data_IF_393334353607
#
_entry.id   IF_393334353607
#
_cell.length_a   1.000
_cell.length_b   1.000
_cell.length_c   1.000
_cell.angle_alpha   90.00
_cell.angle_beta   90.00
_cell.angle_gamma   90.00
#
_symmetry.space_group_name_H-M   'P 1'
#
loop_
_entity.id
_entity.type
_entity.pdbx_description
1 polymer ?
#
# COMPACT_ATOMS: atom_id res chain seq x y z
N UNK A 1 3.25 14.45 19.94
CA UNK A 1 2.42 13.68 19.64
C UNK A 1 3.42 12.33 18.68
N UNK A 2 3.32 11.29 18.88
CA UNK A 2 4.23 10.32 18.44
C UNK A 2 3.28 9.91 16.99
N UNK A 3 3.94 10.28 15.90
CA UNK A 3 3.18 9.69 14.43
C UNK A 3 3.16 8.74 14.00
N UNK A 4 2.76 7.78 14.12
CA UNK A 4 2.02 6.37 13.78
C UNK A 4 1.81 6.28 12.47
N UNK A 5 1.97 5.45 11.90
CA UNK A 5 1.16 4.56 10.60
C UNK A 5 1.35 2.84 10.77
N UNK A 6 0.00 1.96 10.99
CA UNK A 6 0.00 1.11 10.73
C UNK A 6 0.32 0.39 9.55
N UNK A 7 1.11 -0.64 9.52
CA UNK A 7 1.00 -1.53 8.55
C UNK A 7 0.39 -2.89 8.74
N UNK A 8 -0.52 -3.22 7.72
CA UNK A 8 -1.61 -4.46 7.73
C UNK A 8 -0.72 -5.25 6.59
N UNK A 9 -0.26 -6.62 6.76
CA UNK A 9 -0.40 -7.46 5.98
C UNK A 9 -0.93 -8.78 5.75
N UNK A 10 -1.52 -9.12 4.65
CA UNK A 10 -2.40 -10.27 4.84
C UNK A 10 -2.13 -10.71 3.45
N UNK A 11 -2.22 -12.19 3.37
CA UNK A 11 -1.83 -13.41 2.31
C UNK A 11 -3.58 -13.62 1.92
N UNK A 12 -4.14 -13.36 0.79
CA UNK A 12 -5.28 -13.33 0.36
C UNK A 12 -5.69 -14.67 0.32
N UNK A 13 -4.92 -15.76 -0.14
CA UNK A 13 -5.20 -17.01 -0.24
C UNK A 13 -5.30 -17.66 0.99
N UNK A 14 -4.68 -17.38 2.08
CA UNK A 14 -5.33 -17.67 3.53
C UNK A 14 -7.04 -17.42 3.75
N UNK A 15 -7.06 -16.94 3.08
CA UNK A 15 -8.97 -16.33 2.83
C UNK A 15 -9.73 -17.83 3.16
N UNK A 16 -10.27 -18.28 3.58
CA UNK A 16 -11.02 -19.80 2.99
C UNK A 16 -12.70 -19.16 2.43
N UNK A 17 -12.52 -19.88 1.45
CA UNK A 17 -13.70 -19.96 0.53
C UNK A 17 -15.10 -19.69 1.48
N UNK A 18 -15.22 -20.33 2.54
CA UNK A 18 -16.10 -20.14 3.48
C UNK A 18 -16.49 -18.68 4.45
N UNK A 19 -15.28 -18.38 4.17
CA UNK A 19 -15.11 -16.80 5.22
C UNK A 19 -16.03 -15.91 3.83
N UNK A 20 -15.83 -16.04 2.83
CA UNK A 20 -15.76 -14.89 1.72
C UNK A 20 -17.37 -14.32 2.03
N UNK A 21 -17.97 -15.06 2.76
CA UNK A 21 -19.69 -14.77 2.87
C UNK A 21 -19.87 -13.83 4.04
N UNK A 22 -19.01 -13.42 5.20
CA UNK A 22 -18.64 -12.84 6.48
C UNK A 22 -18.13 -11.70 5.69
N UNK A 23 -17.35 -11.38 4.34
CA UNK A 23 -17.13 -10.41 4.12
C UNK A 23 -17.53 -8.91 3.13
N UNK A 24 -18.64 -9.43 2.45
CA UNK A 24 -19.82 -8.56 1.95
C UNK A 24 -20.24 -8.15 2.86
N UNK A 25 -20.95 -8.07 4.10
CA UNK A 25 -21.06 -6.62 5.02
C UNK A 25 -20.57 -5.67 5.45
N UNK A 26 -18.85 -5.89 5.29
CA UNK A 26 -18.09 -4.78 4.87
C UNK A 26 -18.31 -3.97 4.15
N UNK A 27 -18.38 -4.15 2.75
CA UNK A 27 -18.58 -3.21 1.76
C UNK A 27 -19.64 -2.26 1.84
N UNK A 28 -19.54 -1.11 1.89
CA UNK A 28 -20.45 0.06 1.59
C UNK A 28 -21.10 0.05 -0.02
N UNK A 29 -22.45 0.54 -0.44
CA UNK A 29 -23.39 0.39 -1.67
C UNK A 29 -22.71 0.63 -2.69
N UNK A 30 -21.82 1.46 -2.89
CA UNK A 30 -20.81 1.54 -3.80
C UNK A 30 -19.87 0.55 -4.52
N UNK A 31 -19.23 0.24 -3.25
CA UNK A 31 -18.52 -1.18 -3.52
C UNK A 31 -19.24 -2.52 -3.37
N UNK A 32 -20.21 -2.81 -3.29
CA UNK A 32 -20.81 -3.74 -3.46
C UNK A 32 -21.46 -4.13 -4.85
N UNK A 33 -22.19 -2.75 -4.97
CA UNK A 33 -22.49 -2.83 -6.56
C UNK A 33 -21.00 -2.94 -7.71
N UNK A 34 -20.28 -2.64 -7.74
CA UNK A 34 -19.24 -2.72 -8.07
C UNK A 34 -18.43 -4.21 -8.41
N UNK A 35 -18.54 -4.65 -6.85
CA UNK A 35 -18.33 -5.83 -6.53
C UNK A 35 -19.23 -7.11 -7.54
N UNK A 36 -20.18 -6.74 -7.50
CA UNK A 36 -21.20 -7.72 -8.10
C UNK A 36 -20.90 -7.55 -9.99
N UNK A 37 -20.35 -6.50 -10.30
CA UNK A 37 -20.29 -6.54 -11.94
C UNK A 37 -18.52 -6.94 -12.27
N UNK A 38 -18.34 -7.51 -11.44
CA UNK A 38 -16.25 -8.31 -11.59
C UNK A 38 -17.13 -9.24 -12.26
N UNK A 39 -17.13 -9.93 -13.42
CA UNK A 39 -16.91 -11.23 -14.22
C UNK A 39 -16.01 -12.35 -13.61
N UNK A 40 -14.59 -11.74 -13.42
CA UNK A 40 -13.65 -12.69 -13.26
C UNK A 40 -13.58 -13.47 -11.73
N UNK A 41 -13.44 -14.84 -11.84
CA UNK A 41 -14.05 -14.73 -9.85
C UNK A 41 -12.56 -14.46 -9.03
N UNK A 42 -11.54 -14.69 -9.97
CA UNK A 42 -10.13 -14.34 -9.01
C UNK A 42 -10.42 -12.83 -8.65
N UNK A 43 -10.27 -11.93 -9.57
CA UNK A 43 -10.31 -10.83 -9.22
C UNK A 43 -11.53 -10.07 -8.54
N UNK A 44 -12.96 -10.46 -8.40
CA UNK A 44 -14.01 -10.44 -7.59
C UNK A 44 -13.71 -10.78 -6.41
N UNK A 45 -12.92 -11.75 -6.13
CA UNK A 45 -12.08 -12.06 -5.03
C UNK A 45 -11.43 -10.98 -4.09
N UNK A 46 -10.15 -10.74 -4.99
CA UNK A 46 -9.22 -10.05 -4.91
C UNK A 46 -9.94 -8.63 -3.73
N UNK A 47 -11.20 -8.17 -5.04
CA UNK A 47 -11.93 -7.08 -4.72
C UNK A 47 -12.56 -7.15 -3.65
N UNK A 48 -13.35 -8.18 -3.16
CA UNK A 48 -14.24 -8.50 -1.85
C UNK A 48 -13.37 -8.27 -0.78
N UNK A 49 -12.21 -9.14 -0.73
CA UNK A 49 -11.13 -9.17 0.37
C UNK A 49 -10.12 -7.66 1.02
N UNK A 50 -10.03 -7.15 -0.51
CA UNK A 50 -9.55 -5.99 -0.03
C UNK A 50 -9.97 -5.07 0.90
N UNK A 51 -11.28 -4.96 -0.10
CA UNK A 51 -12.31 -3.77 -0.04
C UNK A 51 -12.94 -4.14 1.74
N UNK A 52 -13.21 -5.17 1.80
CA UNK A 52 -13.82 -5.55 3.64
C UNK A 52 -12.64 -5.27 4.24
N UNK A 53 -11.85 -5.71 4.41
CA UNK A 53 -10.59 -5.76 5.31
C UNK A 53 -9.98 -4.27 4.99
N UNK A 54 -9.81 -3.38 4.22
CA UNK A 54 -9.77 -1.78 4.00
C UNK A 54 -10.61 -1.39 5.36
N UNK A 55 -12.02 -1.19 4.68
CA UNK A 55 -12.94 -1.16 5.47
C UNK A 55 -12.86 -1.59 6.85
N UNK A 56 -12.84 -2.38 7.20
CA UNK A 56 -12.69 -2.79 8.58
C UNK A 56 -12.03 -2.22 9.67
N UNK A 57 -10.56 -1.97 8.80
CA UNK A 57 -9.30 -1.83 9.48
C UNK A 57 -9.87 -0.32 9.63
N UNK A 58 -10.58 0.34 8.62
CA UNK A 58 -10.65 2.38 8.77
C UNK A 58 -11.76 2.27 9.71
N UNK A 59 -12.95 1.12 9.81
CA UNK A 59 -13.97 1.28 10.73
C UNK A 59 -13.35 1.32 12.48
N UNK A 60 -12.42 0.42 12.00
CA UNK A 60 -11.67 0.68 13.75
C UNK A 60 -11.20 1.52 14.10
N UNK A 61 -10.27 2.11 13.03
CA UNK A 61 -9.43 2.66 13.46
C UNK A 61 -10.11 4.87 13.87
N UNK A 62 -11.36 4.59 13.22
CA UNK A 62 -12.26 5.84 13.19
C UNK A 62 -13.25 6.03 13.97
N UNK A 63 -13.26 4.32 14.25
CA UNK A 63 -14.53 4.34 15.67
C UNK A 63 -16.14 4.44 14.84
N UNK A 64 -15.89 4.11 13.51
CA UNK A 64 -17.04 4.54 12.53
C UNK A 64 -17.69 3.65 12.12
N UNK A 65 -19.11 3.11 11.31
CA UNK A 65 -19.93 2.23 10.81
C UNK A 65 -19.23 2.22 9.23
N UNK A 66 -19.05 0.90 9.00
CA UNK A 66 -18.50 0.60 7.31
C UNK A 66 -19.67 1.30 6.75
N UNK A 67 -20.67 1.81 6.14
CA UNK A 67 -21.61 2.50 5.78
C UNK A 67 -21.47 3.64 5.81
N UNK A 68 -20.51 4.51 6.87
CA UNK A 68 -20.40 5.84 7.07
C UNK A 68 -18.77 6.21 6.43
N UNK A 69 -18.59 5.20 5.97
CA UNK A 69 -17.09 5.40 5.06
C UNK A 69 -17.62 6.23 3.85
N UNK A 70 -16.88 7.20 3.77
CA UNK A 70 -16.76 8.38 2.03
C UNK A 70 -15.52 8.30 1.50
N UNK A 71 -15.96 7.57 0.51
CA UNK A 71 -14.87 7.48 -0.34
C UNK A 71 -14.93 8.30 -1.94
N UNK A 72 -13.97 9.01 -1.80
CA UNK A 72 -13.75 9.93 -3.39
C UNK A 72 -12.75 9.16 -3.70
N UNK A 73 -12.53 9.23 -5.04
CA UNK A 73 -11.26 8.80 -6.20
C UNK A 73 -10.71 10.22 -6.83
N UNK A 74 -9.16 10.38 -6.15
CA UNK A 74 -8.68 11.50 -7.11
C UNK A 74 -8.44 11.25 -8.52
N UNK A 75 -7.96 12.70 -9.54
CA UNK A 75 -7.48 12.45 -10.23
C UNK A 75 -6.58 11.45 -11.08
N UNK A 76 -6.18 11.05 -10.38
CA UNK A 76 -5.00 9.30 -11.11
C UNK A 76 -5.32 7.81 -9.96
N UNK A 77 -6.76 8.43 -9.38
CA UNK A 77 -7.61 6.68 -9.14
C UNK A 77 -6.72 6.58 -8.11
N UNK A 78 -6.20 7.17 -7.05
CA UNK A 78 -6.09 7.15 -5.72
C UNK A 78 -7.45 7.28 -4.87
N UNK A 79 -7.79 6.51 -3.81
CA UNK A 79 -9.22 6.32 -3.04
C UNK A 79 -8.95 7.47 -2.29
N UNK A 80 -9.43 8.06 -1.65
CA UNK A 80 -9.37 8.78 -0.11
C UNK A 80 -10.51 9.18 0.51
N UNK A 81 -10.41 9.13 1.85
CA UNK A 81 -11.82 9.43 3.12
C UNK A 81 -12.31 11.02 2.63
N UNK A 82 -13.43 11.11 3.01
CA UNK A 82 -13.65 12.68 2.31
C UNK A 82 -15.42 13.16 3.60
N UNK A 83 -15.31 11.91 4.53
CA UNK A 83 -16.65 12.20 5.52
C UNK A 83 -16.30 12.98 6.41
N UNK A 84 -16.88 13.58 7.44
CA UNK A 84 -16.80 14.06 8.86
C UNK A 84 -16.27 13.12 9.19
N UNK A 85 -15.08 14.58 9.93
CA UNK A 85 -14.10 13.06 11.18
C UNK A 85 -13.05 12.03 9.90
N UNK A 86 -13.20 12.46 9.12
CA UNK A 86 -12.63 11.54 8.17
C UNK A 86 -11.51 12.11 7.17
N UNK A 87 -11.21 13.53 7.60
CA UNK A 87 -10.20 13.87 6.37
C UNK A 87 -8.81 14.06 7.04
N UNK A 88 -8.41 13.17 8.05
CA UNK A 88 -6.99 13.06 8.76
C UNK A 88 -6.95 11.94 9.09
N UNK A 89 -7.69 10.95 8.46
CA UNK A 89 -7.21 9.27 8.23
C UNK A 89 -7.10 9.33 6.55
N UNK A 90 -5.74 9.18 6.10
CA UNK A 90 -4.73 8.54 5.40
C UNK A 90 -4.80 7.22 4.81
N UNK A 91 -5.05 6.66 3.79
CA UNK A 91 -4.83 5.32 3.91
C UNK A 91 -4.19 4.75 2.41
N UNK A 92 -3.37 3.85 2.28
CA UNK A 92 -2.82 3.50 0.65
C UNK A 92 -2.72 2.03 0.91
N UNK A 93 -3.10 0.99 -0.45
CA UNK A 93 -3.10 -0.33 -0.26
C UNK A 93 -2.04 -0.59 -1.71
N UNK A 94 -1.59 -1.47 -1.60
CA UNK A 94 -0.67 -2.52 -2.32
C UNK A 94 -0.86 -3.89 -3.09
N UNK A 95 -1.14 -4.51 -3.79
CA UNK A 95 -0.92 -6.05 -3.92
C UNK A 95 0.38 -6.47 -4.59
N UNK A 96 1.26 -7.47 -4.21
CA UNK A 96 1.81 -8.00 -5.21
C UNK A 96 1.70 -10.22 -5.00
N UNK A 97 1.31 -10.99 -5.92
CA UNK A 97 0.91 -11.78 -5.46
C UNK A 97 -0.27 -12.24 -5.08
N UNK A 98 -0.11 -13.09 -4.03
CA UNK A 98 -1.03 -13.04 -3.01
C UNK A 98 -1.04 -12.19 -1.83
N UNK A 99 -0.74 -11.43 -1.95
CA UNK A 99 -0.21 -10.41 -0.48
C UNK A 99 -0.74 -9.40 -1.04
N UNK A 100 -2.06 -8.72 0.30
CA UNK A 100 -2.59 -7.56 0.23
C UNK A 100 -1.56 -6.52 1.42
N UNK A 101 -1.25 -5.32 0.88
CA UNK A 101 -0.96 -4.39 2.40
C UNK A 101 -1.55 -3.35 2.16
N UNK A 102 -2.09 -2.84 3.60
CA UNK A 102 -2.78 -1.92 3.77
C UNK A 102 -1.80 -1.00 4.76
N UNK A 103 -1.88 0.78 4.53
CA UNK A 103 -1.08 1.78 5.36
C UNK A 103 -2.18 2.79 6.06
N UNK A 104 -2.53 2.87 7.05
CA UNK A 104 -3.13 4.03 7.86
C UNK A 104 -2.37 4.43 8.21
N UNK A 105 -2.73 5.72 8.52
CA UNK A 105 -2.30 6.64 9.28
C UNK A 105 -2.82 8.59 9.35
N UNK A 106 -2.55 9.16 10.36
CA UNK A 106 -3.36 10.52 10.38
C UNK A 106 -1.96 11.83 10.13
N UNK A 107 -0.77 11.30 9.69
CA UNK A 107 -0.13 12.12 9.35
C UNK A 107 -0.32 12.99 7.99
N UNK A 108 -0.93 12.79 7.25
CA UNK A 108 -1.03 13.37 5.49
C UNK A 108 -1.10 12.19 4.70
N UNK A 109 -0.93 12.60 3.41
CA UNK A 109 -0.60 11.77 2.42
C UNK A 109 0.53 10.79 2.87
N UNK A 110 0.17 9.64 2.30
CA UNK A 110 1.06 8.36 2.52
C UNK A 110 0.90 7.15 1.46
N UNK A 111 1.77 6.87 1.06
CA UNK A 111 1.59 5.31 -0.05
C UNK A 111 2.32 4.45 0.21
N UNK A 112 2.29 3.44 -0.18
CA UNK A 112 2.68 1.90 0.33
C UNK A 112 3.02 0.98 -1.04
N UNK A 113 3.55 0.04 -1.46
CA UNK A 113 4.40 -0.79 -2.23
C UNK A 113 4.99 -1.82 -1.96
N UNK A 114 4.07 -2.95 -2.61
CA UNK A 114 4.94 -4.42 -1.97
C UNK A 114 5.56 -4.74 -3.67
N UNK A 115 6.31 -5.54 -3.99
CA UNK A 115 7.28 -6.05 -4.98
C UNK A 115 7.70 -7.51 -4.43
N UNK A 116 6.72 -8.24 -4.79
CA UNK A 116 7.85 -9.68 -4.44
C UNK A 116 8.71 -10.55 -5.34
N UNK A 117 9.25 -9.54 -6.14
CA UNK A 117 10.56 -10.24 -6.69
C UNK A 117 10.38 -11.11 -7.89
N UNK A 118 9.57 -11.56 -8.29
CA UNK A 118 8.78 -12.95 -8.74
C UNK A 118 8.80 -13.01 -10.65
N UNK A 119 8.95 -11.90 -11.12
CA UNK A 119 9.26 -11.73 -12.45
C UNK A 119 10.44 -11.67 -12.76
N UNK A 120 11.03 -12.41 -13.54
CA UNK A 120 12.37 -12.70 -14.28
C UNK A 120 12.27 -11.90 -15.14
N UNK A 121 12.25 -10.41 -14.90
CA UNK A 121 12.67 -9.69 -16.40
C UNK A 121 14.01 -9.14 -15.86
N UNK A 122 14.97 -8.80 -17.11
CA UNK A 122 15.91 -8.16 -16.72
C UNK A 122 15.87 -6.51 -16.42
N UNK A 123 16.23 -6.81 -15.25
CA UNK A 123 16.16 -5.37 -14.57
C UNK A 123 16.69 -3.88 -15.25
N UNK A 124 18.00 -4.13 -15.39
CA UNK A 124 18.89 -2.98 -16.22
C UNK A 124 17.89 -2.06 -17.04
N UNK A 125 17.07 -2.69 -18.19
CA UNK A 125 16.70 -1.94 -19.48
C UNK A 125 15.18 -1.28 -18.91
N UNK A 126 14.34 -1.55 -17.80
CA UNK A 126 13.61 -0.90 -17.54
C UNK A 126 14.34 0.49 -16.30
N UNK A 127 15.56 0.21 -15.19
CA UNK A 127 15.85 1.40 -14.98
C UNK A 127 16.27 2.08 -15.70
N UNK A 128 16.78 1.59 -17.36
CA UNK A 128 17.70 2.99 -18.13
C UNK A 128 16.47 3.66 -18.63
N UNK A 129 15.28 3.36 -18.51
CA UNK A 129 14.66 3.75 -19.52
C UNK A 129 13.45 4.46 -17.92
N UNK A 130 13.81 4.36 -16.71
CA UNK A 130 12.32 5.24 -15.97
C UNK A 130 13.17 5.61 -14.39
N UNK A 131 14.09 5.25 -14.28
CA UNK A 131 14.99 5.45 -13.21
C UNK A 131 16.06 6.88 -13.38
N UNK A 132 16.54 7.45 -12.17
CA UNK A 132 17.13 8.41 -12.77
C UNK A 132 18.98 8.20 -12.48
N UNK A 133 19.57 8.65 -13.85
CA UNK A 133 21.04 8.34 -13.90
C UNK A 133 21.77 7.84 -13.35
N UNK A 134 21.79 8.23 -12.11
CA UNK A 134 22.61 7.94 -10.80
C UNK A 134 22.46 6.45 -10.54
N UNK A 135 21.09 5.80 -10.54
CA UNK A 135 20.43 5.01 -9.51
C UNK A 135 20.73 3.83 -10.82
N UNK A 136 20.87 4.05 -12.20
CA UNK A 136 20.73 3.28 -13.43
C UNK A 136 22.53 3.03 -12.73
N UNK A 137 23.00 3.93 -12.84
CA UNK A 137 24.57 3.32 -12.40
C UNK A 137 24.71 2.48 -11.51
N UNK A 138 24.25 2.81 -10.69
CA UNK A 138 24.12 2.41 -9.26
C UNK A 138 23.82 1.16 -9.61
N UNK A 139 22.85 0.80 -10.00
CA UNK A 139 22.63 -0.70 -10.37
C UNK A 139 23.50 -1.44 -11.55
N UNK A 140 23.92 -0.76 -12.13
CA UNK A 140 24.60 -1.59 -13.49
C UNK A 140 25.84 -1.77 -12.60
N UNK A 141 26.46 -1.25 -11.54
CA UNK A 141 27.99 -1.53 -10.94
C UNK A 141 27.97 -2.71 -9.95
N UNK A 142 26.43 -3.06 -9.64
CA UNK A 142 26.37 -4.06 -9.12
C UNK A 142 26.32 -5.71 -9.47
N UNK A 143 27.15 -6.55 -8.83
CA UNK A 143 27.23 -7.90 -9.24
C UNK A 143 25.56 -8.30 -9.56
N UNK A 144 25.73 -9.10 -11.13
CA UNK A 144 24.45 -10.05 -11.50
C UNK A 144 23.13 -10.25 -10.69
N UNK A 145 23.87 -11.04 -9.72
CA UNK A 145 23.05 -11.63 -8.69
C UNK A 145 22.49 -10.85 -7.58
N UNK A 146 22.98 -9.50 -7.37
CA UNK A 146 22.19 -8.09 -6.71
C UNK A 146 21.60 -7.44 -6.93
N UNK A 147 21.66 -7.29 -8.54
CA UNK A 147 21.17 -6.30 -9.22
C UNK A 147 19.37 -6.46 -9.63
N UNK A 148 18.50 -7.69 -9.39
CA UNK A 148 17.26 -7.90 -9.22
C UNK A 148 16.61 -7.02 -8.20
N UNK A 149 17.16 -7.45 -6.95
CA UNK A 149 16.29 -7.27 -5.61
C UNK A 149 16.74 -5.74 -5.46
N UNK A 150 18.23 -5.28 -5.96
CA UNK A 150 18.33 -3.20 -5.48
C UNK A 150 17.15 -2.95 -6.77
N UNK A 151 16.77 -3.45 -7.80
CA UNK A 151 16.20 -2.94 -8.76
C UNK A 151 14.59 -2.58 -7.83
N UNK A 152 14.19 -4.47 -7.64
CA UNK A 152 12.82 -3.64 -6.92
C UNK A 152 12.15 -3.13 -5.44
N UNK A 153 13.97 -3.12 -4.92
CA UNK A 153 14.07 -2.03 -3.62
C UNK A 153 13.19 -0.93 -4.25
N UNK A 154 14.46 -0.20 -4.96
CA UNK A 154 14.61 1.27 -5.94
C UNK A 154 13.09 1.41 -5.93
N UNK A 155 12.17 0.34 -6.95
CA UNK A 155 11.34 0.59 -8.01
C UNK A 155 10.18 0.74 -6.69
N UNK A 156 10.25 -0.12 -5.55
CA UNK A 156 8.76 -0.32 -4.43
C UNK A 156 9.54 1.13 -3.79
N UNK A 157 10.21 1.16 -3.80
CA UNK A 157 10.14 3.22 -2.85
C UNK A 157 10.03 3.96 -3.61
N UNK A 158 10.12 4.14 -4.96
CA UNK A 158 9.70 5.03 -6.23
C UNK A 158 8.16 4.86 -5.98
N UNK A 159 7.34 3.78 -6.07
CA UNK A 159 6.23 3.81 -6.45
C UNK A 159 5.12 3.62 -5.05
N UNK A 160 5.98 4.07 -3.72
CA UNK A 160 5.77 4.34 -2.40
C UNK A 160 5.64 5.54 -2.73
N UNK A 161 6.44 6.44 -2.81
CA UNK A 161 6.51 7.80 -3.21
C UNK A 161 5.13 8.54 -4.01
N UNK A 162 5.61 7.80 -5.17
CA UNK A 162 4.14 8.07 -6.10
C UNK A 162 2.90 8.14 -5.78
N UNK A 163 2.67 6.80 -4.98
CA UNK A 163 1.05 6.79 -4.15
C UNK A 163 0.99 7.79 -3.04
N UNK A 164 2.25 8.29 -1.86
CA UNK A 164 1.60 9.08 -1.47
C UNK A 164 1.51 10.32 -1.99
N UNK A 165 2.52 10.82 -3.02
CA UNK A 165 1.96 12.21 -4.08
C UNK A 165 0.69 11.94 -4.30
N UNK A 166 -0.11 10.33 -5.14
CA UNK A 166 -0.99 10.59 -5.55
C UNK A 166 -0.99 10.67 -7.33
N UNK A 167 0.13 11.23 -8.02
CA UNK A 167 0.32 11.15 -9.43
C UNK A 167 0.18 10.20 -10.48
N UNK A 168 0.58 8.37 -9.51
CA UNK A 168 0.54 7.47 -10.17
C UNK A 168 2.07 7.31 -11.14
N UNK A 169 2.27 6.54 -11.35
CA UNK A 169 3.44 6.30 -12.69
C UNK A 169 3.61 7.59 -13.59
N UNK A 170 2.29 7.90 -13.88
CA UNK A 170 2.41 9.15 -15.23
C UNK A 170 3.58 10.67 -14.54
N UNK A 171 2.96 10.79 -13.41
CA UNK A 171 3.84 11.60 -12.47
C UNK A 171 5.62 11.52 -12.77
N UNK A 172 6.28 10.63 -13.04
CA UNK A 172 7.39 10.08 -13.46
C UNK A 172 8.36 9.88 -12.13
N UNK A 173 8.63 7.97 -12.55
CA UNK A 173 9.48 7.44 -11.75
C UNK A 173 11.00 7.84 -11.83
N UNK A 174 11.56 9.45 -12.93
CA UNK A 174 12.32 9.70 -12.65
C UNK A 174 12.66 10.77 -11.97
N UNK A 175 11.37 11.22 -11.40
CA UNK A 175 11.05 12.54 -10.71
C UNK A 175 11.42 12.18 -8.80
N UNK A 176 11.43 10.72 -8.65
CA UNK A 176 11.76 10.70 -7.31
C UNK A 176 13.03 9.53 -7.40
N UNK A 177 14.36 10.33 -6.91
CA UNK A 177 15.38 10.11 -6.97
C UNK A 177 16.01 9.69 -5.69
N UNK A 178 16.36 8.16 -5.41
CA UNK A 178 17.35 7.47 -4.65
C UNK A 178 18.35 7.92 -4.46
N UNK A 179 19.45 8.86 -4.09
CA UNK A 179 20.85 9.16 -4.09
C UNK A 179 21.57 7.63 -3.20
N UNK A 180 22.36 7.11 -3.92
CA UNK A 180 23.03 5.94 -2.98
C UNK A 180 24.03 7.39 -2.28
N UNK A 181 24.35 6.93 -0.97
CA UNK A 181 24.84 8.26 0.14
C UNK A 181 25.11 6.77 1.12
N UNK A 182 25.84 6.99 2.63
CA UNK A 182 25.69 6.12 3.47
C UNK A 182 24.40 5.57 4.19
N UNK A 183 23.57 6.41 4.01
CA UNK A 183 22.03 6.62 3.89
C UNK A 183 21.05 6.94 2.66
N UNK A 184 20.46 6.08 2.01
CA UNK A 184 19.45 6.62 0.94
C UNK A 184 18.80 7.88 0.91
N UNK A 185 19.49 8.70 0.36
CA UNK A 185 18.48 10.46 0.43
C UNK A 185 17.50 10.33 -0.78
N UNK A 186 16.04 10.92 -0.44
CA UNK A 186 15.00 10.76 -1.73
C UNK A 186 15.39 12.44 -2.16
N UNK A 187 15.73 12.04 -3.09
CA UNK A 187 15.38 13.86 -4.00
C UNK A 187 13.97 13.55 -4.34
N UNK A 188 12.98 14.37 -4.00
CA UNK A 188 11.43 14.55 -4.50
C UNK A 188 11.42 15.62 -5.67
N UNK A 189 11.89 15.85 -6.56
CA UNK A 189 11.25 16.74 -7.81
C UNK A 189 9.47 16.89 -8.20
N UNK A 190 8.56 16.22 -7.64
CA UNK A 190 7.54 16.10 -7.87
C UNK A 190 6.84 17.41 -7.29
N UNK A 191 6.72 17.12 -6.19
CA UNK A 191 5.75 18.49 -5.12
C UNK A 191 6.57 19.51 -3.96
N UNK A 192 8.11 18.71 -3.63
CA UNK A 192 8.78 19.43 -2.71
C UNK A 192 8.70 18.79 -1.68
N UNK A 193 7.86 17.72 -1.15
CA UNK A 193 7.67 17.20 0.49
C UNK A 193 8.32 16.20 0.80
N UNK A 194 8.63 16.61 1.96
CA UNK A 194 9.64 15.59 2.87
C UNK A 194 9.36 14.64 2.95
N UNK A 195 9.03 13.48 2.21
CA UNK A 195 8.73 11.73 2.36
C UNK A 195 9.66 11.47 3.22
N UNK A 196 9.67 10.72 4.56
CA UNK A 196 10.27 9.64 4.97
C UNK A 196 9.89 8.41 4.29
N UNK A 197 11.08 7.60 3.89
CA UNK A 197 10.99 6.29 3.29
C UNK A 197 11.14 5.18 3.75
N UNK A 198 10.51 4.27 4.48
CA UNK A 198 10.84 3.15 5.02
C UNK A 198 10.48 1.89 4.43
N UNK A 199 11.67 1.16 3.97
CA UNK A 199 11.61 -0.21 3.74
C UNK A 199 11.93 -1.63 4.37
N UNK A 200 11.30 -2.42 3.95
CA UNK A 200 11.37 -3.83 4.46
C UNK A 200 11.91 -4.87 3.38
N UNK A 201 12.44 -6.29 3.80
CA UNK A 201 12.68 -7.20 2.84
C UNK A 201 11.49 -7.97 3.21
N UNK A 202 10.51 -8.29 2.08
CA UNK A 202 9.34 -8.99 2.78
C UNK A 202 9.38 -10.35 1.36
N UNK A 203 9.41 -11.81 1.96
CA UNK A 203 9.06 -12.98 0.95
C UNK A 203 9.82 -12.74 0.00
N UNK A 204 11.18 -12.63 0.19
CA UNK A 204 12.17 -12.63 -1.26
C UNK A 204 11.87 -11.21 -1.99
N UNK A 205 11.43 -10.14 -1.79
CA UNK A 205 10.96 -9.25 -2.33
C UNK A 205 11.01 -7.90 -1.37
N UNK A 206 10.70 -6.83 -1.76
CA UNK A 206 10.15 -5.63 -1.15
C UNK A 206 9.09 -4.97 -0.61
N UNK A 207 9.04 -4.32 0.44
CA UNK A 207 7.83 -3.27 1.23
C UNK A 207 8.39 -2.20 1.26
N UNK A 208 7.50 -0.84 0.72
CA UNK A 208 8.02 0.15 1.27
C UNK A 208 7.05 1.26 1.31
N UNK A 209 7.27 1.91 2.43
CA UNK A 209 6.24 3.19 3.16
C UNK A 209 6.81 4.56 2.39
N UNK A 210 6.50 5.48 2.11
CA UNK A 210 6.46 7.13 2.10
C UNK A 210 4.98 7.41 2.74
N UNK A 211 5.37 8.19 3.71
CA UNK A 211 4.63 9.46 4.60
C UNK A 211 5.53 10.48 5.17
N UNK A 212 5.10 11.26 5.95
CA UNK A 212 5.41 11.95 7.12
C UNK A 212 5.53 11.33 8.57
N UNK A 213 5.49 9.71 8.72
CA UNK A 213 5.49 9.11 9.61
C UNK A 213 6.75 8.97 10.29
N UNK A 214 7.16 9.03 11.58
CA UNK A 214 8.80 8.54 12.00
C UNK A 214 8.13 7.37 12.60
N UNK A 215 7.14 6.50 12.84
CA UNK A 215 7.09 5.53 13.51
C UNK A 215 5.92 4.55 12.67
N UNK A 216 6.49 3.33 12.76
CA UNK A 216 5.58 2.39 12.14
C UNK A 216 5.35 1.05 12.37
N UNK A 217 4.03 0.32 12.76
CA UNK A 217 3.91 -0.68 13.29
C UNK A 217 3.55 -2.06 12.29
N UNK A 218 3.99 -2.72 12.09
CA UNK A 218 3.92 -4.02 11.26
C UNK A 218 3.03 -4.63 11.51
N UNK A 219 1.80 -5.13 11.22
CA UNK A 219 0.88 -6.36 11.43
C UNK A 219 0.54 -7.40 10.40
N UNK A 220 0.87 -8.55 10.80
CA UNK A 220 0.23 -9.92 9.91
C UNK A 220 -0.69 -9.95 10.38
N UNK A 221 -1.74 -10.19 9.39
CA UNK A 221 -3.22 -10.37 9.56
C UNK A 221 -3.31 -11.71 9.89
N UNK A 222 -2.65 -12.57 9.87
CA UNK A 222 -2.65 -14.41 9.23
C UNK A 222 -3.81 -14.79 10.50
N UNK A 223 -4.10 -14.25 11.63
CA UNK A 223 -4.84 -14.65 12.82
C UNK A 223 -6.32 -13.74 12.81
N UNK A 224 -6.52 -12.74 11.91
CA UNK A 224 -7.52 -11.78 12.45
C UNK A 224 -8.90 -12.21 11.26
N UNK A 225 -8.38 -13.11 10.58
CA UNK A 225 -9.54 -13.87 10.00
C UNK A 225 -11.00 -13.86 10.72
N UNK A 226 -10.98 -14.65 11.62
CA UNK A 226 -11.96 -14.90 12.95
C UNK A 226 -12.24 -13.48 13.42
N UNK A 227 -11.78 -12.48 13.84
CA UNK A 227 -11.54 -10.90 13.84
C UNK A 227 -13.03 -10.71 12.86
N UNK A 228 -12.58 -10.44 11.57
CA UNK A 228 -13.18 -9.59 10.72
C UNK A 228 -14.34 -10.75 10.71
N UNK A 229 -14.81 -11.91 10.87
CA UNK A 229 -16.25 -13.04 10.91
C UNK A 229 -17.08 -12.71 11.85
N UNK A 230 -16.34 -12.00 13.14
CA UNK A 230 -17.37 -12.02 14.41
C UNK A 230 -17.73 -10.62 14.18
N UNK A 231 -18.74 -10.25 14.61
CA UNK A 231 -19.53 -8.81 14.94
C UNK A 231 -18.31 -7.51 15.71
N UNK A 232 -18.69 -6.39 14.96
CA UNK A 232 -17.03 -5.44 15.82
C UNK A 232 -17.23 -5.37 17.21
N UNK A 233 -16.53 -6.07 18.14
CA UNK A 233 -16.69 -5.63 19.46
C UNK A 233 -15.95 -4.35 19.54
N UNK A 234 -17.17 -3.26 19.60
CA UNK A 234 -16.07 -2.43 19.99
C UNK A 234 -15.73 -2.04 21.45
N UNK A 235 -14.60 -2.51 21.59
CA UNK A 235 -13.95 -2.44 23.27
C UNK A 235 -13.95 -0.80 23.57
N UNK A 236 -14.22 -0.11 23.88
CA UNK A 236 -13.75 1.44 23.82
C UNK A 236 -13.11 0.92 25.06
N UNK A 237 -11.94 1.09 25.35
CA UNK A 237 -11.30 1.10 26.85
C UNK A 237 -10.39 2.36 26.88
N UNK A 238 -10.69 2.67 28.13
CA UNK A 238 -10.31 4.10 28.45
C UNK A 238 -9.24 5.20 28.33
#
# INVERSE_FOLDING_TARGET
MMTTTDLFLLNATNVAQTQLSGLEPWLNALQRQQWQQIKQPRRRQEFLVSRAVLNRLLTSHLGQDPQNLHFYTGPHGKPALTGPGQEHCHFNLSHSGDWLVIAIGDQGPLGVDLELGRRARSPLPLAQRFFAAAEYQYLADLPQAEQNSAFYRLWSRKEAVLKAHGGGIAAGLDKVEFVPQQKWCLLNHLDGVDYRVHDWPWQGGWLSLAGRTSDVHLHQLDECLEIMTGQPHLDKNP
#
